data_IF_833733426269
#
_entry.id   IF_833733426269
#
_cell.length_a   1.000
_cell.length_b   1.000
_cell.length_c   1.000
_cell.angle_alpha   90.00
_cell.angle_beta   90.00
_cell.angle_gamma   90.00
#
_symmetry.space_group_name_H-M   'P 1'
#
loop_
_entity.id
_entity.type
_entity.pdbx_description
1 polymer ?
#
# COMPACT_ATOMS: atom_id res chain seq x y z
N UNK A 1 -20.79 -11.88 -7.59
CA UNK A 1 -21.39 -10.18 -6.83
C UNK A 1 -20.13 -9.30 -6.74
N UNK A 2 -19.77 -8.04 -7.12
CA UNK A 2 -18.82 -7.20 -6.90
C UNK A 2 -18.16 -7.51 -5.56
N UNK A 3 -16.84 -8.02 -5.47
CA UNK A 3 -16.57 -7.83 -3.62
C UNK A 3 -15.90 -6.34 -3.75
N UNK A 4 -16.09 -6.35 -2.43
CA UNK A 4 -15.53 -4.34 -2.29
C UNK A 4 -14.16 -4.98 -1.29
N UNK A 5 -13.11 -4.57 -1.59
CA UNK A 5 -11.80 -4.37 -0.36
C UNK A 5 -11.22 -3.26 0.02
N UNK A 6 -11.33 -2.97 1.11
CA UNK A 6 -11.04 -1.47 1.85
C UNK A 6 -9.89 -1.56 2.54
N UNK A 7 -8.93 -0.99 1.83
CA UNK A 7 -7.33 -0.64 2.62
C UNK A 7 -7.14 0.74 3.04
N UNK A 8 -6.41 0.49 4.84
CA UNK A 8 -5.80 1.63 5.15
C UNK A 8 -4.75 1.83 6.04
N UNK A 9 -3.67 2.61 4.88
CA UNK A 9 -2.37 2.59 5.40
C UNK A 9 -2.25 3.52 6.80
N UNK A 10 -1.75 3.21 7.47
CA UNK A 10 -1.34 4.20 8.93
C UNK A 10 -0.07 4.16 9.32
N UNK A 11 1.06 3.77 9.38
CA UNK A 11 2.15 4.04 9.78
C UNK A 11 3.33 3.43 9.15
N UNK A 12 4.48 3.57 8.54
CA UNK A 12 5.73 2.71 8.26
C UNK A 12 6.85 2.84 9.05
N UNK A 13 7.68 2.18 9.76
CA UNK A 13 8.87 2.48 10.61
C UNK A 13 10.10 1.73 10.25
N UNK A 14 10.89 2.51 10.56
CA UNK A 14 12.58 2.37 10.20
C UNK A 14 12.88 1.67 8.85
N UNK A 15 12.28 3.06 8.00
CA UNK A 15 12.63 3.08 6.97
C UNK A 15 14.06 3.51 6.85
N UNK A 16 14.45 2.84 5.38
CA UNK A 16 16.47 3.51 4.90
C UNK A 16 16.15 4.66 4.73
N UNK A 17 17.44 5.48 4.75
CA UNK A 17 17.53 6.88 4.38
C UNK A 17 17.60 6.79 3.12
N UNK A 18 16.93 7.45 2.38
CA UNK A 18 16.95 7.56 0.53
C UNK A 18 17.36 8.81 0.45
N UNK A 19 17.28 10.29 0.86
CA UNK A 19 18.33 10.82 1.12
C UNK A 19 19.22 11.26 1.62
N UNK A 20 20.23 11.11 1.00
CA UNK A 20 21.83 11.01 1.88
C UNK A 20 22.25 12.48 2.40
N UNK A 21 21.22 13.65 2.25
CA UNK A 21 21.83 14.86 2.16
C UNK A 21 20.64 14.86 3.41
N UNK A 22 19.42 15.01 3.49
CA UNK A 22 18.48 14.96 4.92
C UNK A 22 18.91 14.04 6.03
N UNK A 23 19.72 12.55 5.45
CA UNK A 23 20.06 11.61 6.20
C UNK A 23 17.97 10.97 6.66
N UNK A 24 17.02 10.95 5.45
CA UNK A 24 15.65 11.04 6.00
C UNK A 24 15.10 10.67 4.35
N UNK A 25 14.00 10.38 4.50
CA UNK A 25 13.08 9.69 3.75
C UNK A 25 11.54 10.28 3.10
N UNK A 26 11.20 10.57 1.96
CA UNK A 26 9.86 11.39 1.17
C UNK A 26 8.96 10.33 0.80
N UNK A 27 8.79 9.31 2.36
CA UNK A 27 7.62 8.55 1.62
C UNK A 27 6.44 8.47 1.32
N UNK A 28 5.95 7.84 0.49
CA UNK A 28 4.36 7.70 -0.13
C UNK A 28 4.10 5.98 -0.07
N UNK A 29 3.04 5.54 -0.13
CA UNK A 29 2.61 4.10 -0.67
C UNK A 29 1.48 4.20 -1.84
N UNK A 30 2.24 3.37 -2.64
CA UNK A 30 1.39 2.76 -3.82
C UNK A 30 0.20 1.67 -3.24
N UNK A 31 -0.90 1.65 -3.33
CA UNK A 31 -1.71 0.03 -3.32
C UNK A 31 -2.73 -0.32 -4.45
N UNK A 32 -1.91 -1.03 -5.10
CA UNK A 32 -2.39 -1.73 -5.95
C UNK A 32 -3.25 -3.22 -6.28
N UNK A 33 -4.05 -3.16 -7.17
CA UNK A 33 -5.00 -4.52 -6.95
C UNK A 33 -5.13 -4.63 -8.50
N UNK A 34 -4.51 -5.26 -9.48
CA UNK A 34 -4.82 -5.68 -11.05
C UNK A 34 -4.18 -4.27 -11.47
N UNK A 35 -5.01 -3.46 -12.11
CA UNK A 35 -4.66 -2.06 -13.01
C UNK A 35 -5.11 -0.82 -12.17
N UNK A 36 -5.70 -0.94 -10.88
CA UNK A 36 -6.24 0.00 -10.05
C UNK A 36 -5.52 0.30 -9.40
N UNK A 37 -4.87 1.96 -9.12
CA UNK A 37 -4.01 2.51 -8.40
C UNK A 37 -4.40 3.49 -7.84
N UNK A 38 -4.05 3.17 -6.03
CA UNK A 38 -3.97 4.41 -5.62
C UNK A 38 -2.66 5.00 -4.39
N UNK A 39 -2.74 5.89 -4.04
CA UNK A 39 -1.32 6.34 -3.57
C UNK A 39 -2.25 7.58 -2.16
N UNK A 40 -1.06 7.14 -1.13
CA UNK A 40 -1.11 7.72 -0.09
C UNK A 40 -0.57 9.59 -0.44
N UNK A 41 -0.21 10.30 0.80
CA UNK A 41 0.06 11.63 0.60
C UNK A 41 1.33 11.28 0.81
N UNK A 42 2.56 12.25 0.64
CA UNK A 42 3.63 11.87 0.63
C UNK A 42 3.77 12.77 2.21
N UNK A 43 4.59 11.78 3.12
CA UNK A 43 5.14 12.29 4.23
C UNK A 43 6.68 12.58 4.23
N UNK A 44 7.06 13.49 4.43
CA UNK A 44 8.62 14.56 3.82
C UNK A 44 9.31 14.10 5.19
N UNK A 45 10.45 13.25 5.02
CA UNK A 45 11.26 14.17 6.06
C UNK A 45 11.48 12.82 6.86
N UNK A 46 11.26 11.99 6.72
CA UNK A 46 10.55 10.83 7.90
C UNK A 46 11.02 9.59 7.83
N UNK A 47 11.79 8.95 8.46
CA UNK A 47 11.76 7.68 8.65
C UNK A 47 11.30 6.54 9.36
N UNK A 48 9.88 7.55 9.84
CA UNK A 48 8.78 6.64 10.46
C UNK A 48 7.78 7.53 10.13
N UNK A 49 7.07 7.33 8.81
CA UNK A 49 6.24 8.50 8.37
C UNK A 49 4.63 7.75 8.91
N UNK A 50 3.63 8.95 8.79
CA UNK A 50 2.70 8.63 9.96
C UNK A 50 1.43 9.07 8.66
N UNK A 51 0.26 8.11 8.19
CA UNK A 51 -0.15 8.90 7.14
C UNK A 51 -1.54 8.74 7.33
N UNK A 52 -2.16 7.43 8.36
CA UNK A 52 -3.67 7.49 9.24
C UNK A 52 -4.54 7.56 7.87
N UNK A 53 -3.72 7.14 6.70
CA UNK A 53 -5.44 7.62 5.45
C UNK A 53 -6.51 7.38 5.99
N UNK A 54 -7.25 8.10 5.09
CA UNK A 54 -8.65 7.64 4.41
C UNK A 54 -8.85 6.20 4.11
N UNK A 55 -9.96 5.16 3.73
CA UNK A 55 -10.26 4.27 3.28
C UNK A 55 -9.92 4.17 1.74
N UNK A 56 -9.30 3.70 0.98
CA UNK A 56 -9.03 3.25 0.04
C UNK A 56 -10.00 2.01 -0.55
N UNK A 57 -11.01 2.55 -1.31
CA UNK A 57 -11.97 1.04 -1.72
C UNK A 57 -11.65 0.50 -3.02
N UNK A 58 -11.43 -0.40 -3.17
CA UNK A 58 -11.46 -1.42 -4.54
C UNK A 58 -12.88 -2.32 -4.63
N UNK A 59 -13.51 -1.81 -5.64
CA UNK A 59 -14.48 -2.61 -6.59
C UNK A 59 -14.08 -3.38 -7.41
N UNK A 60 -14.04 -5.00 -7.20
CA UNK A 60 -13.66 -6.17 -8.12
C UNK A 60 -14.78 -6.65 -7.91
N UNK A 61 -14.56 -8.32 -9.44
CA UNK A 61 -15.24 -8.99 -9.07
C UNK A 61 -14.62 -9.76 -8.51
N UNK A 62 -15.36 -11.03 -8.08
CA UNK A 62 -14.92 -12.42 -7.22
C UNK A 62 -13.88 -13.18 -7.98
N UNK A 63 -14.08 -13.22 -9.50
CA UNK A 63 -12.56 -13.44 -10.24
C UNK A 63 -11.56 -12.42 -9.73
N UNK A 64 -11.68 -11.56 -10.44
CA UNK A 64 -10.81 -10.76 -9.93
C UNK A 64 -10.06 -10.46 -8.47
N UNK A 65 -10.32 -11.15 -7.96
CA UNK A 65 -10.36 -11.14 -6.35
C UNK A 65 -9.28 -12.23 -5.87
N UNK A 66 -9.86 -13.42 -6.97
CA UNK A 66 -8.89 -14.40 -6.33
C UNK A 66 -7.62 -14.86 -7.49
N UNK A 67 -7.41 -14.20 -8.34
CA UNK A 67 -6.38 -13.86 -9.22
C UNK A 67 -5.50 -12.55 -9.11
N UNK A 68 -5.98 -11.39 -8.53
CA UNK A 68 -5.07 -10.47 -8.50
C UNK A 68 -4.88 -10.69 -6.75
N UNK A 69 -3.41 -10.28 -6.37
CA UNK A 69 -2.80 -9.71 -5.21
C UNK A 69 -3.05 -8.17 -5.01
N UNK A 70 -3.41 -7.59 -3.84
CA UNK A 70 -3.26 -6.47 -3.17
C UNK A 70 -1.71 -6.53 -3.01
N UNK A 71 -1.08 -5.67 -3.73
CA UNK A 71 0.69 -4.97 -3.80
C UNK A 71 0.58 -3.27 -2.71
N UNK A 72 1.12 -3.72 -1.60
CA UNK A 72 1.56 -2.03 -1.32
C UNK A 72 3.02 -1.84 -1.26
N UNK A 73 3.50 -0.95 -2.28
CA UNK A 73 4.73 -0.45 -2.30
C UNK A 73 5.36 0.98 -1.92
N UNK A 74 6.09 0.93 -0.84
CA UNK A 74 7.00 2.12 -0.44
C UNK A 74 7.44 2.53 -1.43
N UNK A 75 7.79 3.71 -1.78
CA UNK A 75 8.14 4.78 -2.66
C UNK A 75 8.95 5.72 -1.81
N UNK A 76 9.79 6.29 -2.43
CA UNK A 76 10.70 7.53 -2.02
C UNK A 76 10.45 9.21 -2.95
N UNK A 77 9.59 9.97 -2.30
CA UNK A 77 9.33 11.08 -3.57
C UNK A 77 10.46 11.98 -3.86
N UNK A 78 11.09 11.88 -4.98
CA UNK A 78 11.77 12.26 -5.06
C UNK A 78 11.31 13.82 -6.40
N UNK A 79 11.72 15.07 -5.72
CA UNK A 79 11.10 16.29 -6.75
C UNK A 79 11.88 16.14 -8.29
N UNK A 80 12.70 16.13 -8.35
CA UNK A 80 13.60 16.53 -9.56
C UNK A 80 14.62 15.33 -9.97
N UNK A 81 14.00 13.91 -9.84
CA UNK A 81 14.26 12.51 -9.57
C UNK A 81 13.11 11.37 -9.95
N UNK A 82 13.01 10.80 -10.71
CA UNK A 82 12.12 10.00 -10.39
C UNK A 82 11.91 8.57 -9.24
N UNK A 83 10.70 8.52 -9.06
CA UNK A 83 10.61 8.23 -7.07
C UNK A 83 11.35 6.71 -7.55
N UNK A 84 12.16 6.47 -6.02
CA UNK A 84 12.64 5.34 -6.15
C UNK A 84 11.60 4.55 -5.23
N UNK A 85 12.12 3.24 -5.11
CA UNK A 85 11.63 1.58 -4.51
C UNK A 85 11.81 1.62 -3.66
N UNK A 86 11.35 1.94 -2.22
CA UNK A 86 11.60 1.42 -1.06
C UNK A 86 11.55 0.00 -0.60
N UNK A 87 10.71 -0.21 -0.72
CA UNK A 87 9.78 -2.09 -0.89
C UNK A 87 8.69 -2.21 -1.13
N UNK A 88 8.22 -3.16 -1.41
CA UNK A 88 6.53 -3.61 -2.17
C UNK A 88 6.91 -5.25 -1.28
N UNK A 89 5.19 -5.38 -1.35
CA UNK A 89 5.13 -6.70 -0.05
C UNK A 89 3.44 -7.27 -1.31
N UNK A 90 3.41 -8.07 -1.04
CA UNK A 90 1.89 -9.21 -1.52
C UNK A 90 0.76 -9.40 -0.96
N UNK A 91 -0.73 -8.98 -0.52
CA UNK A 91 -1.03 -9.55 -0.29
C UNK A 91 -2.24 -10.70 -0.99
N UNK A 92 -2.07 -12.00 -0.60
CA UNK A 92 -3.20 -12.90 -1.25
C UNK A 92 -4.85 -12.53 -0.60
N UNK A 93 -5.23 -12.36 -1.35
CA UNK A 93 -6.94 -11.80 -0.65
C UNK A 93 -7.67 -13.13 -0.89
N UNK A 94 -7.12 -14.17 -1.15
CA UNK A 94 -7.64 -15.51 -1.31
C UNK A 94 -8.57 -15.99 0.21
N UNK A 95 -7.57 -15.80 1.22
CA UNK A 95 -8.10 -15.85 2.57
C UNK A 95 -9.34 -14.74 3.07
N UNK A 96 -9.57 -13.91 2.49
CA UNK A 96 -10.53 -13.40 3.17
C UNK A 96 -11.80 -13.32 2.15
N UNK A 97 -11.78 -14.51 0.75
CA UNK A 97 -12.68 -14.70 0.36
C UNK A 97 -13.67 -15.94 1.26
N UNK A 98 -12.88 -16.61 2.07
CA UNK A 98 -13.24 -18.03 2.80
C UNK A 98 -14.24 -17.69 3.42
N UNK A 99 -15.56 -18.38 3.70
CA UNK A 99 -16.29 -18.34 4.31
C UNK A 99 -16.18 -18.48 5.81
N UNK A 100 -16.29 -17.29 6.46
CA UNK A 100 -15.85 -17.74 8.04
C UNK A 100 -16.58 -18.86 8.52
N UNK A 101 -15.81 -20.08 8.58
CA UNK A 101 -16.74 -21.62 9.52
C UNK A 101 -16.65 -20.94 10.95
N UNK A 102 -18.23 -20.52 11.12
CA UNK A 102 -18.63 -20.64 12.55
C UNK A 102 -17.95 -21.17 13.52
N UNK A 103 -16.84 -20.85 14.58
CA UNK A 103 -16.11 -22.03 15.65
C UNK A 103 -17.75 -23.05 15.97
N UNK A 104 -17.27 -24.37 15.68
CA UNK A 104 -18.32 -25.46 16.26
C UNK A 104 -18.22 -25.34 18.17
#
# INVERSE_FOLDING_TARGET
>A
MPGSVKVKVLSARDLPVMDRATFLTDAFVEICIGSITHKTEVVRKSLNPCWNSDWFCFELDDQALQEEALVLKVMDHDTYSAHDTIGRVYFDLNPLLSPVIPDV
#
